data_IF_773725407455
#
_entry.id   IF_773725407455
#
_cell.length_a   1.000
_cell.length_b   1.000
_cell.length_c   1.000
_cell.angle_alpha   90.00
_cell.angle_beta   90.00
_cell.angle_gamma   90.00
#
_symmetry.space_group_name_H-M   'P 1'
#
loop_
_entity.id
_entity.type
_entity.pdbx_description
1 polymer ?
#
# COMPACT_ATOMS: atom_id res chain seq x y z
N UNK A 1 -0.02 13.40 -31.10
CA UNK A 1 0.29 12.39 -29.54
C UNK A 1 1.16 11.01 -30.59
N UNK A 2 1.61 10.25 -29.46
CA UNK A 2 2.50 9.32 -29.88
C UNK A 2 1.27 8.33 -29.97
N UNK A 3 1.44 6.99 -31.06
CA UNK A 3 0.46 5.96 -30.98
C UNK A 3 0.99 5.12 -30.79
N UNK A 4 0.25 4.30 -29.40
CA UNK A 4 0.95 2.89 -28.73
C UNK A 4 -0.68 1.74 -29.73
N UNK A 5 -0.32 0.71 -29.75
CA UNK A 5 -0.91 -0.54 -29.90
C UNK A 5 -0.78 -1.73 -29.27
N UNK A 6 -1.80 -2.11 -28.82
CA UNK A 6 -1.68 -3.50 -27.46
C UNK A 6 -2.76 -4.10 -27.74
N UNK A 7 -2.30 -5.60 -27.85
CA UNK A 7 -2.83 -6.32 -27.93
C UNK A 7 -3.67 -6.83 -26.73
N UNK A 8 -4.76 -6.94 -26.51
CA UNK A 8 -5.37 -7.58 -25.40
C UNK A 8 -6.08 -9.08 -25.05
N UNK A 9 -5.68 -9.64 -23.99
CA UNK A 9 -6.88 -10.75 -24.25
C UNK A 9 -8.57 -10.51 -24.54
N UNK A 10 -8.93 -10.84 -25.38
CA UNK A 10 -10.79 -10.51 -25.24
C UNK A 10 -11.14 -10.52 -23.65
N UNK A 11 -10.86 -11.45 -23.14
CA UNK A 11 -11.61 -11.18 -21.49
C UNK A 11 -11.23 -9.82 -20.85
N UNK A 12 -9.95 -9.24 -21.01
CA UNK A 12 -9.44 -8.46 -20.12
C UNK A 12 -10.07 -6.91 -21.11
N UNK A 13 -9.89 -7.46 -22.48
CA UNK A 13 -10.61 -6.27 -23.22
C UNK A 13 -12.37 -5.90 -22.96
N UNK A 14 -13.59 -6.93 -22.94
CA UNK A 14 -14.69 -7.07 -22.47
C UNK A 14 -14.83 -6.61 -21.08
N UNK A 15 -13.91 -6.44 -20.34
CA UNK A 15 -14.20 -6.11 -18.71
C UNK A 15 -13.63 -4.40 -18.81
N UNK A 16 -12.50 -4.25 -19.42
CA UNK A 16 -12.64 -2.66 -19.38
C UNK A 16 -13.35 -2.26 -20.30
N UNK A 17 -13.68 -2.82 -20.90
CA UNK A 17 -15.19 -2.17 -22.00
C UNK A 17 -16.28 -1.90 -21.41
N UNK A 18 -16.90 -2.90 -20.52
CA UNK A 18 -17.74 -2.76 -19.59
C UNK A 18 -17.53 -1.64 -18.41
N UNK A 19 -16.32 -1.48 -17.83
CA UNK A 19 -15.95 -0.64 -16.51
C UNK A 19 -16.29 0.82 -17.38
N UNK A 20 -15.97 1.16 -18.63
CA UNK A 20 -15.62 2.47 -19.91
C UNK A 20 -17.30 3.08 -19.62
N UNK A 21 -18.31 1.89 -19.62
CA UNK A 21 -19.39 1.98 -20.04
C UNK A 21 -20.30 2.49 -18.97
N UNK A 22 -19.72 1.52 -17.66
CA UNK A 22 -20.22 2.22 -16.65
C UNK A 22 -19.92 3.37 -15.92
N UNK A 23 -18.66 3.92 -16.38
CA UNK A 23 -18.02 5.22 -16.52
C UNK A 23 -18.50 5.82 -17.24
N UNK A 24 -19.25 5.85 -17.84
CA UNK A 24 -19.58 7.20 -19.13
C UNK A 24 -18.73 7.25 -20.44
N UNK A 25 -17.92 6.61 -20.26
CA UNK A 25 -16.76 6.97 -21.19
C UNK A 25 -16.22 5.91 -22.20
N UNK A 26 -15.55 6.49 -23.42
CA UNK A 26 -15.07 5.56 -24.15
C UNK A 26 -14.16 4.60 -23.76
N UNK A 27 -14.05 3.36 -24.06
CA UNK A 27 -12.99 2.23 -23.56
C UNK A 27 -11.46 2.91 -24.13
N UNK A 28 -11.02 3.46 -25.42
CA UNK A 28 -10.30 4.45 -25.58
C UNK A 28 -9.52 5.37 -24.02
N UNK A 29 -10.48 5.95 -23.63
CA UNK A 29 -10.51 7.04 -22.80
C UNK A 29 -10.02 6.74 -21.97
N UNK A 30 -11.48 5.63 -20.76
CA UNK A 30 -10.47 4.70 -19.77
C UNK A 30 -9.75 4.14 -19.76
N UNK A 31 -8.91 3.64 -20.89
CA UNK A 31 -7.32 3.11 -20.88
C UNK A 31 -6.56 3.98 -20.53
N UNK A 32 -6.77 5.20 -21.39
CA UNK A 32 -5.67 6.52 -21.36
C UNK A 32 -5.50 7.07 -19.83
N UNK A 33 -6.64 7.37 -18.99
CA UNK A 33 -7.00 7.61 -17.68
C UNK A 33 -6.33 7.04 -16.83
N UNK A 34 -6.69 5.42 -17.24
CA UNK A 34 -5.96 4.34 -15.99
C UNK A 34 -4.52 4.29 -16.65
N UNK A 35 -3.65 4.50 -17.26
CA UNK A 35 -2.37 5.10 -17.37
C UNK A 35 -1.79 6.14 -16.89
N UNK A 36 -2.70 7.12 -17.36
CA UNK A 36 -2.25 8.42 -16.55
C UNK A 36 -2.16 8.15 -14.89
N UNK A 37 -3.01 7.28 -14.67
CA UNK A 37 -3.18 6.86 -12.94
C UNK A 37 -1.94 6.04 -12.52
N UNK A 38 -1.62 4.84 -13.36
CA UNK A 38 -0.78 4.58 -13.09
C UNK A 38 0.71 4.70 -13.21
N UNK A 39 0.93 6.50 -13.84
CA UNK A 39 2.03 6.77 -14.18
C UNK A 39 2.33 8.09 -12.87
N UNK A 40 1.06 7.72 -11.78
CA UNK A 40 1.45 8.72 -11.14
C UNK A 40 0.74 10.44 -11.74
N UNK A 41 0.42 10.34 -12.34
CA UNK A 41 0.32 11.94 -13.35
C UNK A 41 -1.17 12.30 -12.39
N UNK A 42 -1.77 11.59 -11.86
CA UNK A 42 -3.05 11.72 -10.97
C UNK A 42 -2.17 12.21 -9.11
N UNK A 43 -2.44 13.05 -9.26
CA UNK A 43 -2.33 13.39 -7.69
C UNK A 43 -2.74 13.28 -6.65
N UNK A 44 -4.10 12.64 -6.82
CA UNK A 44 -5.12 11.80 -5.56
C UNK A 44 -5.60 10.32 -5.80
N UNK A 45 -4.73 9.69 -7.20
CA UNK A 45 -4.94 8.63 -7.59
C UNK A 45 -4.66 7.74 -7.11
N UNK A 46 -4.26 6.60 -7.26
CA UNK A 46 -4.42 5.01 -6.90
C UNK A 46 -3.38 5.13 -5.70
N UNK A 47 -2.40 5.44 -5.99
CA UNK A 47 -0.72 5.32 -5.08
C UNK A 47 -0.93 6.55 -3.79
N UNK A 48 -1.62 7.85 -4.33
CA UNK A 48 -1.79 8.58 -3.41
C UNK A 48 -2.86 8.16 -2.44
N UNK A 49 -3.91 7.48 -2.92
CA UNK A 49 -5.07 6.72 -1.66
C UNK A 49 -4.65 5.67 -1.03
N UNK A 50 -3.54 4.99 -1.33
CA UNK A 50 -3.25 4.08 -0.39
C UNK A 50 -2.19 4.51 0.46
N UNK A 51 -1.10 5.50 0.12
CA UNK A 51 -0.12 6.30 1.42
C UNK A 51 -0.84 6.89 2.22
N UNK A 52 -2.61 7.44 1.62
CA UNK A 52 -2.75 8.28 3.07
C UNK A 52 -3.80 6.76 3.43
N UNK A 53 -4.32 5.77 3.17
CA UNK A 53 -4.78 4.81 3.86
C UNK A 53 -3.69 4.10 4.70
N UNK A 54 -2.66 4.20 4.70
CA UNK A 54 -1.54 3.15 5.35
C UNK A 54 -0.52 4.06 6.33
N UNK A 55 -0.70 5.58 5.73
CA UNK A 55 -0.81 6.53 6.60
C UNK A 55 -1.55 6.37 8.43
N UNK A 56 -2.61 6.46 7.78
CA UNK A 56 -3.67 6.41 8.74
C UNK A 56 -3.69 4.74 9.75
N UNK A 57 -3.57 3.68 8.79
CA UNK A 57 -3.51 2.61 9.60
C UNK A 57 -2.13 2.60 10.77
N UNK A 58 -1.30 3.16 10.04
CA UNK A 58 0.15 2.84 11.13
C UNK A 58 0.09 4.26 12.42
N UNK A 59 -0.20 5.30 11.69
CA UNK A 59 -0.78 6.32 12.90
C UNK A 59 -2.00 5.64 13.92
N UNK A 60 -2.99 4.58 13.57
CA UNK A 60 -3.84 4.43 14.49
C UNK A 60 -2.99 2.81 15.51
N UNK A 61 -2.28 2.29 14.36
CA UNK A 61 -1.05 1.08 15.35
C UNK A 61 0.09 1.65 16.35
N UNK A 62 0.09 3.04 16.19
CA UNK A 62 1.14 3.59 17.01
C UNK A 62 0.43 3.96 17.71
N UNK A 63 -0.41 4.60 18.11
CA UNK A 63 -1.61 4.70 19.09
C UNK A 63 -1.30 3.71 20.04
N UNK A 64 -2.13 2.41 19.20
CA UNK A 64 -2.59 1.06 19.94
C UNK A 64 -1.32 0.54 20.74
N UNK A 65 0.02 1.10 20.05
CA UNK A 65 0.94 0.12 20.57
C UNK A 65 1.34 1.05 21.51
N UNK A 66 1.23 2.33 21.82
CA UNK A 66 1.55 3.19 23.32
C UNK A 66 1.05 2.82 23.95
N UNK A 67 -0.42 2.52 23.98
CA UNK A 67 -1.65 2.34 24.84
C UNK A 67 -1.50 0.44 25.61
N UNK A 68 -1.15 0.02 24.66
CA UNK A 68 -0.89 -1.75 24.96
C UNK A 68 0.70 -1.64 25.55
N UNK A 69 1.39 -0.58 25.08
CA UNK A 69 2.49 -0.48 25.93
C UNK A 69 2.59 -0.37 27.64
N UNK A 70 1.60 1.03 27.79
CA UNK A 70 1.37 1.26 29.16
C UNK A 70 0.61 0.12 30.00
N UNK A 71 -0.36 -0.53 29.19
CA UNK A 71 -0.99 -1.52 30.04
C UNK A 71 -0.75 -3.14 30.18
N UNK A 72 0.30 -3.61 29.08
CA UNK A 72 0.30 -4.72 28.81
C UNK A 72 1.65 -4.70 27.83
N UNK A 73 3.25 -4.56 28.64
CA UNK A 73 4.29 -4.39 27.74
C UNK A 73 4.48 -5.67 27.53
N UNK A 74 4.35 -6.72 28.06
CA UNK A 74 4.90 -8.31 27.46
C UNK A 74 3.92 -8.89 26.40
N UNK A 75 3.03 -8.29 26.06
CA UNK A 75 2.09 -8.79 25.19
C UNK A 75 2.47 -7.94 24.01
N UNK A 76 2.81 -7.02 24.24
CA UNK A 76 3.29 -5.59 22.69
C UNK A 76 5.01 -6.31 22.59
N UNK A 77 5.75 -6.72 23.52
CA UNK A 77 6.80 -7.14 22.87
C UNK A 77 6.81 -8.18 22.75
N UNK A 78 5.56 -9.25 22.92
CA UNK A 78 5.86 -10.59 22.18
C UNK A 78 5.03 -10.34 20.54
N UNK A 79 3.80 -10.03 20.65
CA UNK A 79 3.47 -9.31 18.89
C UNK A 79 4.32 -8.21 18.44
N UNK A 80 5.51 -7.46 18.50
CA UNK A 80 6.00 -7.04 17.78
C UNK A 80 7.27 -8.22 17.23
N UNK A 81 7.66 -9.18 18.61
CA UNK A 81 8.60 -10.05 17.88
C UNK A 81 7.77 -10.98 16.90
N UNK A 82 6.55 -10.90 17.02
CA UNK A 82 5.96 -12.10 16.07
C UNK A 82 5.89 -11.51 14.35
N UNK A 83 5.46 -10.06 14.76
CA UNK A 83 5.18 -9.20 13.36
C UNK A 83 6.59 -9.45 12.66
N UNK A 84 8.03 -8.70 13.49
CA UNK A 84 9.41 -9.24 13.24
C UNK A 84 9.15 -10.14 12.05
N UNK A 85 9.16 -11.57 12.87
CA UNK A 85 9.15 -12.59 12.29
C UNK A 85 8.21 -12.93 10.92
N UNK A 86 7.06 -12.54 10.70
CA UNK A 86 6.29 -12.17 9.80
C UNK A 86 6.63 -11.83 8.50
N UNK A 87 7.63 -10.50 8.95
CA UNK A 87 7.31 -9.54 8.02
C UNK A 87 9.09 -10.66 6.96
N UNK A 88 10.04 -10.55 8.07
CA UNK A 88 10.84 -11.44 7.38
C UNK A 88 10.95 -12.58 6.88
N UNK A 89 9.75 -13.26 6.76
CA UNK A 89 9.36 -14.91 6.55
C UNK A 89 8.45 -14.42 5.14
N UNK A 90 7.89 -13.28 4.81
CA UNK A 90 7.36 -12.36 3.62
C UNK A 90 8.26 -11.41 2.93
N UNK A 91 9.78 -12.00 3.49
CA UNK A 91 10.48 -10.78 2.85
C UNK A 91 9.93 -9.27 2.42
N UNK A 92 9.09 -8.44 3.36
CA UNK A 92 8.57 -7.41 3.44
C UNK A 92 10.25 -6.47 3.59
N UNK A 93 10.93 -7.26 4.84
CA UNK A 93 11.58 -6.32 5.60
C UNK A 93 13.13 -7.34 5.28
N UNK A 94 14.33 -6.27 5.64
CA UNK A 94 15.77 -7.39 5.19
C UNK A 94 15.90 -7.21 7.22
N UNK A 95 17.06 -8.30 7.28
CA UNK A 95 17.18 -8.19 8.62
C UNK A 95 18.15 -6.61 9.25
N UNK A 96 18.84 -5.77 8.00
CA UNK A 96 19.23 -4.66 7.92
C UNK A 96 18.14 -3.59 8.40
N UNK A 97 16.58 -3.44 8.13
CA UNK A 97 15.77 -2.85 8.57
C UNK A 97 15.45 -3.10 9.56
N UNK A 98 15.70 -3.57 10.44
CA UNK A 98 15.43 -3.71 11.89
C UNK A 98 16.04 -2.43 12.78
N UNK A 99 15.17 -1.99 13.59
CA UNK A 99 16.30 -1.01 14.70
C UNK A 99 17.11 -2.06 15.06
N UNK A 100 18.35 -1.61 15.37
CA UNK A 100 19.46 -2.42 16.48
C UNK A 100 18.47 -1.94 17.78
N UNK A 101 17.54 -2.23 18.85
CA UNK A 101 17.33 -2.44 19.87
C UNK A 101 18.01 -2.58 20.94
N UNK A 102 18.85 -1.52 21.07
CA UNK A 102 20.05 -1.13 22.19
C UNK A 102 20.54 -0.12 22.58
N UNK A 103 20.42 0.84 23.27
CA UNK A 103 21.25 1.88 23.40
C UNK A 103 20.38 2.75 24.37
N UNK A 104 19.69 3.00 25.42
CA UNK A 104 19.72 4.12 26.03
C UNK A 104 18.49 5.16 26.14
N UNK A 105 17.58 5.48 27.24
CA UNK A 105 17.09 6.37 27.80
C UNK A 105 16.70 6.39 29.58
N UNK A 106 17.83 6.23 30.07
CA UNK A 106 17.63 6.49 31.70
C UNK A 106 18.40 8.01 31.92
N UNK A 107 17.84 8.73 32.09
CA UNK A 107 18.40 10.38 32.45
C UNK A 107 17.31 10.45 33.00
#
# INVERSE_FOLDING_TARGET
>A
MARLTIRLPDDLYDRLAADADAAGASTAAFVRDALEQLNGADPFGFHARFDELHSTVIQVLAILASDVGARAPKSLAKGMEDTKRLLLDRGLITAGDLPALGGGASS
#
